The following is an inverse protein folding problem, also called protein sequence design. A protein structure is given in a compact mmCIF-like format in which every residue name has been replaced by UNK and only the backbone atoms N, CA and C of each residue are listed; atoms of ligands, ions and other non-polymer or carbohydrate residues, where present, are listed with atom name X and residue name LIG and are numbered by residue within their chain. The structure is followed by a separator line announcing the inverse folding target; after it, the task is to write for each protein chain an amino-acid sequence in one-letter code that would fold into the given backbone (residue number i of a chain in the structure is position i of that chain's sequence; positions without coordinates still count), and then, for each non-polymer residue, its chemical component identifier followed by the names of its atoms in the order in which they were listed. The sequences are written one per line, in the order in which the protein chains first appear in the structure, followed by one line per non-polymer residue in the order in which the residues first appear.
data_IF_285865410481
#
_entry.id   IF_285865410481
#
_cell.length_a   1.000
_cell.length_b   1.000
_cell.length_c   1.000
_cell.angle_alpha   90.00
_cell.angle_beta   90.00
_cell.angle_gamma   90.00
#
_symmetry.space_group_name_H-M   'P 1'
#
loop_
_entity.id
_entity.type
_entity.pdbx_description
1 polymer ?
#
# COMPACT_ATOMS: atom_id res chain seq x y z
N UNK A 1 25.67 33.78 -23.22
CA UNK A 1 24.77 33.52 -23.79
C UNK A 1 24.64 32.10 -23.96
N UNK A 2 25.06 31.07 -25.33
CA UNK A 2 25.27 29.63 -25.41
C UNK A 2 25.47 29.24 -24.70
N UNK A 3 26.53 28.88 -23.73
CA UNK A 3 27.47 28.17 -22.55
C UNK A 3 25.87 28.54 -21.38
N UNK A 4 25.70 29.74 -20.95
CA UNK A 4 24.64 29.74 -19.51
C UNK A 4 22.93 29.19 -19.96
N UNK A 5 23.06 28.57 -21.54
CA UNK A 5 21.81 28.27 -21.96
C UNK A 5 22.58 26.17 -21.45
N UNK A 6 23.39 26.14 -21.77
CA UNK A 6 23.62 24.82 -21.68
C UNK A 6 24.18 24.05 -20.15
N UNK A 7 24.10 25.50 -19.43
CA UNK A 7 24.20 24.98 -18.22
C UNK A 7 22.90 25.18 -17.37
N UNK A 8 21.95 25.71 -17.82
CA UNK A 8 20.61 25.34 -17.53
C UNK A 8 19.78 24.23 -17.60
N UNK A 9 20.01 23.78 -19.05
CA UNK A 9 19.50 22.46 -19.60
C UNK A 9 20.03 21.35 -18.44
N UNK A 10 21.76 21.43 -18.28
CA UNK A 10 22.21 20.26 -18.18
C UNK A 10 21.99 20.18 -16.29
N UNK A 11 21.63 21.66 -15.63
CA UNK A 11 21.37 21.38 -14.35
C UNK A 11 19.52 21.21 -14.17
N UNK A 12 18.35 21.40 -15.03
CA UNK A 12 17.59 20.67 -14.95
C UNK A 12 17.18 19.80 -15.73
N UNK A 13 17.84 18.56 -16.17
CA UNK A 13 18.22 17.11 -16.14
C UNK A 13 19.03 16.80 -14.78
N UNK A 14 19.38 16.87 -14.33
CA UNK A 14 20.20 17.10 -13.56
C UNK A 14 19.24 16.54 -12.17
N UNK A 15 18.10 18.05 -11.95
CA UNK A 15 17.26 18.18 -11.08
C UNK A 15 16.00 17.04 -11.60
N UNK A 16 15.40 16.73 -12.95
CA UNK A 16 14.68 15.60 -12.94
C UNK A 16 15.17 14.15 -12.73
N UNK A 17 16.67 14.37 -13.14
CA UNK A 17 17.35 12.29 -12.68
C UNK A 17 16.97 12.43 -11.25
N UNK A 18 17.65 13.27 -10.16
CA UNK A 18 17.57 13.09 -8.96
C UNK A 18 15.87 12.47 -8.35
N UNK A 19 15.03 13.55 -8.43
CA UNK A 19 13.81 13.58 -8.59
C UNK A 19 12.99 12.20 -8.55
N UNK A 20 13.58 11.30 -10.21
CA UNK A 20 12.96 10.56 -10.10
C UNK A 20 13.25 9.35 -9.59
N UNK A 21 14.96 9.55 -9.26
CA UNK A 21 15.86 8.16 -8.33
C UNK A 21 14.32 8.18 -7.04
N UNK A 22 14.42 9.83 -6.46
CA UNK A 22 14.14 9.77 -5.10
C UNK A 22 12.50 9.06 -5.11
N UNK A 23 11.71 9.44 -6.52
CA UNK A 23 10.63 8.66 -6.83
C UNK A 23 10.33 6.83 -6.58
N UNK A 24 11.74 6.78 -7.42
CA UNK A 24 11.87 5.14 -7.24
C UNK A 24 12.33 4.58 -5.96
N UNK A 25 12.39 5.13 -4.99
CA UNK A 25 12.92 4.82 -3.82
C UNK A 25 11.83 4.85 -3.23
N UNK A 26 10.69 5.42 -3.49
CA UNK A 26 9.51 5.78 -2.17
C UNK A 26 8.80 4.32 -2.97
N UNK A 27 8.38 4.47 -4.39
CA UNK A 27 8.00 3.21 -5.17
C UNK A 27 8.40 1.69 -4.31
N UNK A 28 9.98 1.58 -4.28
CA UNK A 28 10.34 0.45 -3.94
C UNK A 28 10.15 0.07 -2.86
N UNK A 29 9.75 1.48 -1.56
CA UNK A 29 9.60 1.51 -0.37
C UNK A 29 7.97 0.54 -0.12
N UNK A 30 7.22 1.96 -0.70
CA UNK A 30 5.55 0.75 -1.03
C UNK A 30 5.54 -0.40 -1.24
N UNK A 31 6.27 -0.65 -2.33
CA UNK A 31 5.89 -2.09 -2.47
C UNK A 31 6.50 -3.34 -1.84
N UNK A 32 7.68 -2.98 -1.05
CA UNK A 32 8.05 -3.86 0.30
C UNK A 32 7.21 -3.53 1.03
N UNK A 33 6.62 -2.96 1.63
CA UNK A 33 5.58 -2.66 2.82
C UNK A 33 4.06 -3.86 2.06
N UNK A 34 3.71 -3.21 0.90
CA UNK A 34 2.74 -4.50 0.36
C UNK A 34 3.16 -5.92 0.16
N UNK A 35 4.15 -5.90 -0.31
CA UNK A 35 5.04 -7.46 -0.35
C UNK A 35 4.53 -8.31 0.87
N UNK A 36 4.32 -7.66 2.33
CA UNK A 36 4.10 -8.42 3.42
C UNK A 36 2.84 -8.55 3.89
N UNK A 37 2.11 -7.23 2.92
CA UNK A 37 0.22 -7.34 3.19
C UNK A 37 0.00 -8.68 2.48
N UNK A 38 0.55 -8.68 1.23
CA UNK A 38 0.18 -10.22 0.07
C UNK A 38 0.13 -11.11 0.33
N UNK A 39 1.49 -11.44 1.19
CA UNK A 39 1.81 -12.67 1.90
C UNK A 39 1.16 -13.03 2.93
N UNK A 40 0.47 -12.29 3.73
CA UNK A 40 -0.41 -12.37 4.78
C UNK A 40 -2.14 -12.93 3.89
N UNK A 41 -2.22 -12.62 2.60
CA UNK A 41 -3.19 -13.46 2.52
C UNK A 41 -3.40 -14.67 2.51
N UNK A 42 -2.50 -15.70 2.15
CA UNK A 42 -2.42 -16.80 2.43
C UNK A 42 -2.59 -17.66 3.81
N UNK A 43 -2.31 -16.43 5.05
CA UNK A 43 -2.59 -16.90 6.08
C UNK A 43 -4.11 -16.40 5.86
N UNK A 44 -4.55 -15.97 5.71
CA UNK A 44 -6.29 -15.17 5.89
C UNK A 44 -6.85 -16.79 5.33
N UNK A 45 -6.74 -16.90 3.99
CA UNK A 45 -7.66 -18.32 3.49
C UNK A 45 -7.18 -19.48 4.79
N UNK A 46 -5.91 -19.59 5.34
CA UNK A 46 -5.60 -21.00 5.84
C UNK A 46 -6.52 -20.71 7.39
N UNK A 47 -6.54 -19.37 8.04
CA UNK A 47 -7.08 -19.32 9.30
C UNK A 47 -8.90 -19.07 8.81
N UNK A 48 -9.41 -19.08 7.83
CA UNK A 48 -11.01 -19.63 6.97
C UNK A 48 -10.77 -20.61 7.00
N UNK A 49 -10.21 -21.39 6.21
CA UNK A 49 -10.42 -22.78 6.26
C UNK A 49 -10.61 -23.97 8.02
N UNK A 50 -10.17 -23.13 8.77
CA UNK A 50 -10.00 -23.58 10.41
C UNK A 50 -11.08 -23.16 10.84
N UNK A 51 -11.77 -21.97 10.52
CA UNK A 51 -13.01 -21.37 11.25
C UNK A 51 -11.97 -20.31 12.62
N UNK A 52 -10.79 -20.46 12.80
CA UNK A 52 -10.18 -19.49 13.78
C UNK A 52 -10.17 -18.30 13.42
N UNK A 53 -11.91 -17.59 14.16
CA UNK A 53 -11.74 -16.35 14.93
C UNK A 53 -10.52 -15.69 15.37
N UNK A 54 -10.00 -16.10 16.20
CA UNK A 54 -8.85 -15.53 16.92
C UNK A 54 -7.99 -14.90 16.20
N UNK A 55 -7.32 -16.05 15.41
CA UNK A 55 -5.93 -15.80 14.34
C UNK A 55 -6.56 -14.85 13.25
N UNK A 56 -7.89 -15.11 12.45
CA UNK A 56 -8.23 -14.09 11.58
C UNK A 56 -8.07 -12.33 12.12
N UNK A 57 -9.02 -12.36 13.63
CA UNK A 57 -8.63 -10.60 14.28
C UNK A 57 -7.38 -10.52 14.53
N UNK A 58 -6.51 -11.16 14.73
CA UNK A 58 -5.01 -10.85 14.61
C UNK A 58 -4.51 -10.41 13.29
N UNK A 59 -4.61 -11.29 12.40
CA UNK A 59 -4.55 -10.92 10.93
C UNK A 59 -4.87 -9.67 10.25
N UNK A 60 -6.12 -9.47 10.87
CA UNK A 60 -6.70 -8.28 10.54
C UNK A 60 -6.17 -7.43 10.91
N UNK A 61 -6.27 -6.85 12.07
CA UNK A 61 -5.09 -5.95 13.23
C UNK A 61 -3.99 -5.77 12.32
N UNK A 62 -3.11 -6.65 11.45
CA UNK A 62 -1.67 -6.51 11.13
C UNK A 62 -2.04 -6.07 9.90
N UNK A 63 -2.84 -6.35 8.76
CA UNK A 63 -2.75 -6.13 7.96
C UNK A 63 -3.32 -4.84 8.24
N UNK A 64 -4.62 -4.28 9.15
CA UNK A 64 -4.75 -2.86 8.94
C UNK A 64 -3.54 -2.36 8.94
N UNK A 65 -2.61 -2.24 10.14
CA UNK A 65 -1.31 -1.76 10.67
C UNK A 65 -0.75 -1.52 9.24
N UNK A 66 -0.82 -2.45 8.61
CA UNK A 66 0.18 -2.30 7.60
C UNK A 66 -0.08 -1.73 6.20
N UNK A 67 -1.40 -1.17 5.89
CA UNK A 67 -2.01 -0.50 5.23
C UNK A 67 -2.08 0.91 5.50
N UNK A 68 -2.21 0.90 6.69
CA UNK A 68 -1.98 2.49 7.18
C UNK A 68 -0.58 3.16 7.51
N UNK A 69 0.37 1.96 7.31
CA UNK A 69 1.93 2.48 6.81
C UNK A 69 1.99 2.66 5.35
N UNK A 70 1.23 1.75 4.61
CA UNK A 70 1.14 2.32 3.04
C UNK A 70 0.61 3.19 2.50
N UNK A 71 -0.41 3.83 3.50
CA UNK A 71 -0.96 5.24 3.05
C UNK A 71 -0.43 6.51 3.46
N UNK A 72 0.03 6.18 4.74
CA UNK A 72 1.24 7.09 5.35
C UNK A 72 2.10 7.45 3.85
N UNK A 73 3.03 6.48 3.81
CA UNK A 73 4.05 6.52 2.97
C UNK A 73 3.26 6.99 1.15
N UNK A 74 2.52 6.61 0.80
CA UNK A 74 1.72 7.50 -0.56
C UNK A 74 1.36 8.91 -0.02
N UNK A 75 1.07 9.18 1.09
CA UNK A 75 1.20 10.77 1.39
C UNK A 75 2.08 11.54 1.20
N UNK A 76 3.53 10.89 1.92
CA UNK A 76 4.82 11.62 1.98
C UNK A 76 4.83 11.68 -0.13
N UNK A 77 4.74 10.54 -0.65
CA UNK A 77 5.13 10.49 -2.09
C UNK A 77 4.64 11.33 -2.77
N UNK A 78 3.11 11.97 -2.61
CA UNK A 78 2.01 12.55 -3.87
C UNK A 78 2.27 14.09 -3.16
N UNK A 79 3.14 14.27 -1.61
CA UNK A 79 3.64 15.90 -0.85
C UNK A 79 4.78 15.94 -2.14
N UNK A 80 5.76 15.10 -1.69
CA UNK A 80 6.81 14.87 -2.76
C UNK A 80 6.73 15.29 -4.08
N UNK A 81 5.81 14.49 -4.86
CA UNK A 81 5.53 14.24 -6.22
C UNK A 81 4.75 16.10 -6.22
N UNK A 82 3.90 16.82 -5.26
CA UNK A 82 3.54 17.91 -5.62
C UNK A 82 4.64 18.85 -5.77
N UNK A 83 4.92 18.94 -4.95
CA UNK A 83 6.50 19.83 -4.78
C UNK A 83 7.34 20.54 -6.06
N UNK A 84 7.60 18.91 -6.71
CA UNK A 84 8.24 18.82 -7.97
C UNK A 84 7.63 19.46 -9.22
N UNK A 85 6.49 19.83 -9.13
CA UNK A 85 5.79 21.02 -9.86
C UNK A 85 5.76 20.43 -11.51
N UNK A 86 6.10 20.95 -12.50
CA UNK A 86 6.11 20.46 -13.68
C UNK A 86 7.78 20.18 -14.28
N UNK A 87 8.76 19.93 -13.29
CA UNK A 87 10.07 19.33 -12.99
C UNK A 87 9.84 17.89 -14.00
N UNK A 88 8.86 17.11 -13.59
CA UNK A 88 8.93 15.50 -14.29
C UNK A 88 7.45 15.58 -14.97
N UNK A 89 7.77 15.37 -16.10
CA UNK A 89 6.86 14.84 -17.36
C UNK A 89 5.94 13.33 -16.92
N UNK A 90 7.06 13.15 -16.24
CA UNK A 90 6.05 11.54 -15.81
C UNK A 90 5.49 11.47 -14.41
N UNK A 91 4.91 13.08 -14.01
CA UNK A 91 4.35 12.85 -12.60
C UNK A 91 2.69 12.26 -12.44
N UNK A 92 2.39 12.19 -13.38
CA UNK A 92 0.95 11.52 -13.55
C UNK A 92 0.77 10.14 -13.60
N UNK A 93 2.16 9.54 -14.27
CA UNK A 93 2.44 7.94 -14.27
C UNK A 93 2.83 7.59 -12.80
N UNK A 94 3.45 8.37 -12.05
CA UNK A 94 3.80 8.20 -11.14
C UNK A 94 3.06 8.48 -9.61
N UNK A 95 1.95 9.22 -9.93
CA UNK A 95 0.16 9.28 -8.98
C UNK A 95 -0.19 8.32 -9.38
N UNK A 96 -0.20 7.74 -10.40
CA UNK A 96 -1.52 6.39 -10.62
C UNK A 96 -1.02 5.09 -9.98
N UNK A 97 0.66 5.10 -10.05
CA UNK A 97 1.02 4.35 -9.37
C UNK A 97 1.36 4.11 -8.23
N UNK A 98 1.41 5.14 -7.34
CA UNK A 98 1.11 5.27 -5.86
C UNK A 98 -0.26 4.85 -5.07
N UNK A 99 -1.35 5.58 -6.10
CA UNK A 99 -2.63 5.50 -6.07
C UNK A 99 -2.98 3.40 -6.13
N UNK A 100 -2.67 3.15 -7.21
CA UNK A 100 -3.07 1.87 -7.46
C UNK A 100 -2.13 1.13 -6.51
N UNK A 101 -0.97 0.88 -6.06
CA UNK A 101 -0.36 0.16 -5.17
C UNK A 101 -1.39 0.73 -3.73
N UNK A 102 -1.61 1.86 -3.06
CA UNK A 102 -2.57 1.97 -2.37
C UNK A 102 -3.99 1.12 -1.91
N UNK A 103 -4.24 1.44 -3.43
CA UNK A 103 -5.39 0.18 -3.63
C UNK A 103 -5.67 -1.49 -3.25
N UNK A 104 -4.18 -1.63 -3.31
CA UNK A 104 -3.98 -3.42 -3.39
C UNK A 104 -3.88 -3.49 -1.49
N UNK A 105 -3.23 -2.36 -0.59
CA UNK A 105 -3.26 -2.74 0.44
C UNK A 105 -5.18 -2.30 0.91
N UNK A 106 -6.01 -1.72 0.60
CA UNK A 106 -6.87 -1.43 1.12
C UNK A 106 -7.82 -2.69 0.65
N UNK A 107 -7.65 -3.30 -0.41
CA UNK A 107 -8.24 -4.52 -0.95
C UNK A 107 -8.06 -5.79 -0.23
N UNK A 108 -6.73 -5.81 0.46
CA UNK A 108 -6.12 -6.65 1.09
C UNK A 108 -6.93 -6.93 2.43
N UNK A 109 -6.70 -5.59 3.18
CA UNK A 109 -7.56 -5.13 4.31
C UNK A 109 -8.87 -5.75 4.39
N UNK A 110 -9.86 -5.02 3.34
CA UNK A 110 -11.29 -5.69 3.14
C UNK A 110 -11.49 -7.04 3.07
N UNK A 111 -10.69 -7.72 2.48
CA UNK A 111 -10.19 -9.25 2.58
C UNK A 111 -10.47 -9.64 4.01
N UNK A 112 -9.42 -9.62 4.53
CA UNK A 112 -9.24 -10.07 6.01
C UNK A 112 -10.46 -9.44 6.94
N UNK A 113 -11.01 -8.36 6.89
CA UNK A 113 -12.02 -7.86 8.12
C UNK A 113 -13.24 -8.76 7.45
N UNK A 114 -13.62 -8.95 6.04
CA UNK A 114 -15.06 -9.96 5.85
C UNK A 114 -14.77 -11.44 6.22
N UNK A 115 -12.93 -12.25 6.45
CA UNK A 115 -13.01 -13.39 6.73
C UNK A 115 -13.46 -13.37 8.08
N UNK A 116 -12.44 -12.20 9.09
CA UNK A 116 -13.00 -12.25 10.05
C UNK A 116 -14.35 -12.28 10.84
N UNK A 117 -14.88 -11.40 10.06
CA UNK A 117 -16.55 -11.15 10.18
C UNK A 117 -17.07 -12.48 10.18
N UNK A 118 -17.13 -13.46 8.64
CA UNK A 118 -17.56 -14.82 8.62
C UNK A 118 -17.25 -15.45 9.57
N UNK A 119 -15.70 -15.50 10.16
CA UNK A 119 -15.77 -16.76 10.97
C UNK A 119 -16.25 -16.08 12.27
N UNK A 120 -16.30 -14.66 12.89
CA UNK A 120 -16.94 -14.87 14.26
C UNK A 120 -18.82 -15.02 14.20
N UNK A 121 -19.25 -14.89 13.28
CA UNK A 121 -20.98 -15.36 12.89
C UNK A 121 -21.16 -16.49 12.69
N UNK A 122 -19.89 -17.21 12.18
CA UNK A 122 -19.95 -18.67 12.08
C UNK A 122 -19.72 -19.19 13.42
N UNK A 123 -19.50 -18.83 14.27
CA UNK A 123 -18.87 -19.16 15.44
C UNK A 123 -20.00 -19.27 16.73
N UNK A 124 -20.33 -17.75 16.44
CA UNK A 124 -21.87 -17.51 17.27
C UNK A 124 -22.88 -18.29 16.87
N UNK A 125 -23.41 -18.61 15.67
CA UNK A 125 -24.24 -19.52 15.21
C UNK A 125 -23.97 -20.83 15.76
N UNK A 126 -23.08 -21.13 15.67
CA UNK A 126 -22.20 -22.94 16.19
C UNK A 126 -23.07 -23.00 18.12
N UNK A 127 -22.06 -22.16 18.11
CA UNK A 127 -22.46 -21.88 19.94
C UNK A 127 -23.98 -21.86 20.16
N UNK A 128 -25.01 -21.42 19.75
CA UNK A 128 -26.15 -21.19 20.06
C UNK A 128 -27.19 -22.30 19.75
N UNK A 129 -26.55 -22.82 18.43
CA UNK A 129 -27.02 -23.91 18.30
C UNK A 129 -26.60 -25.34 18.99
N UNK A 130 -25.54 -25.16 20.06
CA UNK A 130 -25.28 -26.72 20.71
C UNK A 130 -25.38 -26.28 22.25
N UNK A 131 -26.38 -25.26 22.09
CA UNK A 131 -26.81 -24.63 23.70
C UNK A 131 -28.57 -25.07 23.52
N UNK A 132 -29.60 -25.26 22.32
CA UNK A 132 -31.08 -25.43 22.33
C UNK A 132 -30.49 -26.92 22.09
#
# INVERSE_FOLDING_TARGET
MAEEYYDYDMERRRRQSLAEESLNEQLLGITRALSETVVSMKEIVSALTGADDKKLKEIHRRVKESKERVESMKEDALTYLARLGDLLNTSTLYKDVFLGLTRIAQMTEGIAYRSYLLASNTNITSTTIAEL
#
